data_IF_298789884390
#
_entry.id   IF_298789884390
#
_cell.length_a   1.000
_cell.length_b   1.000
_cell.length_c   1.000
_cell.angle_alpha   90.00
_cell.angle_beta   90.00
_cell.angle_gamma   90.00
#
_symmetry.space_group_name_H-M   'P 1'
#
loop_
_entity.id
_entity.type
_entity.pdbx_description
1 polymer ?
#
# COMPACT_ATOMS: atom_id res chain seq x y z
N UNK A 1 8.41 -4.15 8.73
CA UNK A 1 7.23 -4.22 8.52
C UNK A 1 7.85 -5.60 7.83
N UNK A 2 6.72 -6.71 8.01
CA UNK A 2 6.73 -7.89 7.33
C UNK A 2 4.93 -7.71 6.46
N UNK A 3 4.98 -8.26 5.37
CA UNK A 3 3.95 -8.14 4.02
C UNK A 3 3.42 -9.19 3.97
N UNK A 4 2.02 -9.31 4.15
CA UNK A 4 1.70 -10.69 4.03
C UNK A 4 0.59 -11.02 2.72
N UNK A 5 -0.41 -10.06 1.94
CA UNK A 5 -1.02 -9.56 0.67
C UNK A 5 -0.72 -8.16 0.53
N UNK A 6 -1.40 -7.51 -0.98
CA UNK A 6 -2.13 -7.21 -1.76
C UNK A 6 -3.19 -7.30 -2.08
N UNK A 7 -4.13 -6.52 -1.98
CA UNK A 7 -5.66 -5.84 -2.68
C UNK A 7 -5.45 -5.11 -3.59
N UNK A 8 -6.24 -4.85 -4.41
CA UNK A 8 -6.62 -3.41 -5.42
C UNK A 8 -8.82 -3.63 -5.28
N UNK A 9 -8.77 -2.54 -4.59
CA UNK A 9 -10.13 -2.70 -4.29
C UNK A 9 -10.94 -1.63 -5.27
N UNK A 10 -10.34 -0.29 -5.88
CA UNK A 10 -11.21 0.19 -6.31
C UNK A 10 -10.13 1.00 -7.56
N UNK A 11 -10.08 0.79 -8.86
CA UNK A 11 -9.73 1.45 -9.73
C UNK A 11 -10.53 1.99 -10.52
N UNK A 12 -10.52 3.45 -10.06
CA UNK A 12 -10.88 4.88 -11.07
C UNK A 12 -10.09 5.23 -12.18
N UNK A 13 -10.73 5.58 -12.97
CA UNK A 13 -10.55 6.37 -14.09
C UNK A 13 -9.08 7.36 -13.61
N UNK A 14 -8.56 7.65 -12.48
CA UNK A 14 -7.23 8.22 -12.12
C UNK A 14 -6.71 7.96 -11.17
N UNK A 15 -6.60 7.32 -10.31
CA UNK A 15 -6.01 6.31 -8.95
C UNK A 15 -7.03 5.29 -8.62
N UNK A 16 -6.00 3.97 -7.86
CA UNK A 16 -6.47 3.19 -7.27
C UNK A 16 -5.83 3.05 -5.74
N UNK A 17 -6.99 2.57 -5.02
CA UNK A 17 -7.20 2.04 -3.60
C UNK A 17 -5.91 0.55 -3.73
N UNK A 18 -5.35 1.11 -2.79
CA UNK A 18 -4.24 -0.31 -3.32
C UNK A 18 -4.30 -0.92 -1.32
N UNK A 19 -4.46 -2.11 -0.89
CA UNK A 19 -4.73 -2.46 0.24
C UNK A 19 -3.09 -3.07 0.68
N UNK A 20 -2.43 -3.16 1.50
CA UNK A 20 -1.30 -4.26 2.06
C UNK A 20 -1.86 -4.65 3.72
N UNK A 21 -2.06 -5.78 3.60
CA UNK A 21 -1.74 -6.59 4.78
C UNK A 21 0.05 -6.34 5.41
N UNK A 22 -0.01 -6.20 6.26
CA UNK A 22 1.53 -6.52 7.06
C UNK A 22 1.63 -6.41 8.69
N UNK A 23 2.84 -6.82 9.10
CA UNK A 23 2.54 -7.39 10.77
C UNK A 23 4.17 -5.88 10.69
N UNK A 24 3.27 -5.67 12.16
CA UNK A 24 5.25 -4.56 12.67
C UNK A 24 5.95 -6.30 13.24
N UNK A 25 7.08 -5.23 13.68
CA UNK A 25 7.78 -6.02 14.17
C UNK A 25 8.04 -6.43 15.72
N UNK A 26 7.33 -5.25 16.69
CA UNK A 26 6.79 -5.31 18.05
C UNK A 26 5.25 -5.72 18.26
N UNK A 27 4.90 -6.48 17.23
CA UNK A 27 3.50 -6.69 17.29
C UNK A 27 3.20 -7.43 15.89
N UNK A 28 3.66 -8.57 16.44
CA UNK A 28 4.09 -9.66 15.01
C UNK A 28 2.63 -10.72 15.18
N UNK A 29 2.05 -10.49 16.02
CA UNK A 29 0.23 -11.73 16.35
C UNK A 29 -0.77 -10.61 15.59
N UNK A 30 -0.90 -9.04 15.12
CA UNK A 30 -1.34 -8.26 14.98
C UNK A 30 -1.26 -8.17 13.28
N UNK A 31 -2.76 -8.38 12.68
CA UNK A 31 -2.63 -8.36 11.39
C UNK A 31 -3.17 -6.44 10.73
N UNK A 32 -2.58 -5.44 10.33
CA UNK A 32 -2.55 -4.20 10.19
C UNK A 32 -2.72 -4.73 8.48
N UNK A 33 -3.96 -3.10 8.08
CA UNK A 33 -3.74 -2.93 6.61
C UNK A 33 -3.57 -1.36 6.33
N UNK A 34 -2.52 -1.43 5.29
CA UNK A 34 -2.19 -0.26 5.17
C UNK A 34 -3.03 0.13 3.63
N UNK A 35 -3.90 1.28 3.72
CA UNK A 35 -4.61 1.27 2.59
C UNK A 35 -3.51 3.17 2.29
N UNK A 36 -3.45 2.51 0.50
CA UNK A 36 -2.92 3.72 0.08
C UNK A 36 -3.26 4.01 -1.15
N UNK A 37 -3.70 5.22 -1.55
CA UNK A 37 -3.93 5.50 -3.31
C UNK A 37 -2.54 5.83 -3.94
N UNK A 38 -2.87 5.41 -4.68
CA UNK A 38 -2.35 5.31 -6.04
C UNK A 38 -2.56 6.11 -7.46
N UNK A 39 -1.66 7.42 -7.78
CA UNK A 39 -2.47 7.70 -9.16
C UNK A 39 -1.60 7.27 -10.24
N UNK A 40 -2.15 7.50 -11.23
CA UNK A 40 -2.00 6.65 -12.49
C UNK A 40 0.11 7.22 -12.84
N UNK A 41 -0.03 8.39 -12.43
CA UNK A 41 1.68 8.49 -12.84
C UNK A 41 2.77 7.82 -11.84
N UNK A 42 2.01 7.29 -10.89
CA UNK A 42 2.53 6.26 -9.80
C UNK A 42 2.80 6.90 -8.39
N UNK A 43 2.05 8.04 -8.02
CA UNK A 43 2.76 8.78 -6.75
C UNK A 43 1.57 8.03 -6.21
N UNK A 44 2.46 7.67 -4.97
CA UNK A 44 1.32 6.67 -3.44
C UNK A 44 1.21 8.02 -2.77
N UNK A 45 -0.04 8.26 -2.59
CA UNK A 45 -0.88 9.42 -1.58
C UNK A 45 -1.48 8.78 -0.15
N UNK A 46 -2.34 9.84 0.41
CA UNK A 46 -3.67 9.05 1.59
C UNK A 46 -3.15 8.17 2.41
N UNK A 47 -2.43 7.65 2.42
CA UNK A 47 -1.79 6.89 3.34
C UNK A 47 -2.80 6.54 4.59
N UNK A 48 -2.90 5.57 5.34
CA UNK A 48 -3.97 5.26 6.21
C UNK A 48 -3.36 3.89 7.01
N UNK A 49 -3.67 3.72 8.23
CA UNK A 49 -3.34 2.30 8.83
C UNK A 49 -4.65 2.03 9.64
N UNK A 50 -4.91 0.34 8.85
CA UNK A 50 -6.41 0.24 9.41
C UNK A 50 -6.11 -0.89 10.42
N UNK A 51 -6.58 -0.69 11.33
CA UNK A 51 -6.61 -2.12 12.59
C UNK A 51 -8.20 -2.72 12.74
N UNK A 52 -8.91 -3.98 12.12
CA UNK A 52 -10.38 -4.48 12.09
C UNK A 52 -10.99 -3.45 11.20
N UNK A 53 -10.09 -2.86 10.18
CA UNK A 53 -11.22 -1.71 9.75
C UNK A 53 -11.09 0.10 10.11
N UNK A 54 -10.60 -0.25 10.75
CA UNK A 54 -10.39 1.08 11.25
C UNK A 54 -9.57 1.78 11.60
N UNK A 55 -9.70 3.21 11.48
CA UNK A 55 -8.25 4.47 10.95
C UNK A 55 -7.60 4.32 12.64
N UNK A 56 -6.38 4.15 12.35
CA UNK A 56 -5.41 3.87 13.73
C UNK A 56 -5.28 5.67 14.05
N UNK A 57 -4.99 6.47 13.02
CA UNK A 57 -4.55 8.04 12.64
C UNK A 57 -3.19 7.78 13.11
N UNK A 58 -2.77 6.47 12.32
CA UNK A 58 -0.97 6.84 12.74
C UNK A 58 -0.10 7.05 11.38
N UNK A 59 0.49 8.02 11.86
CA UNK A 59 1.73 8.71 10.80
C UNK A 59 3.29 7.67 10.40
N UNK A 60 2.73 7.25 9.38
CA UNK A 60 4.31 6.47 8.90
C UNK A 60 5.31 7.41 8.38
N UNK A 61 6.13 6.70 8.87
CA UNK A 61 7.77 7.58 8.38
C UNK A 61 7.88 7.03 7.58
N UNK A 62 9.03 7.86 6.99
CA UNK A 62 9.67 7.70 5.46
C UNK A 62 10.18 6.43 5.15
N UNK A 63 10.45 5.81 6.05
CA UNK A 63 11.38 4.56 5.73
C UNK A 63 9.96 3.15 5.60
N UNK A 64 9.10 3.85 6.61
CA UNK A 64 7.82 2.60 6.53
C UNK A 64 7.12 2.85 5.02
N UNK A 65 7.01 4.23 4.42
CA UNK A 65 6.58 4.12 3.01
C UNK A 65 7.37 3.60 2.56
N UNK A 66 9.08 3.84 2.14
CA UNK A 66 9.47 3.53 1.53
C UNK A 66 9.30 1.60 1.05
N UNK A 67 9.41 1.51 2.68
CA UNK A 67 9.25 -0.24 2.44
C UNK A 67 7.99 -0.82 2.14
N UNK A 68 6.53 0.02 2.26
CA UNK A 68 5.32 -0.42 1.64
C UNK A 68 5.25 -0.37 -0.29
N UNK A 69 6.24 0.71 -0.87
CA UNK A 69 6.59 0.98 -2.27
C UNK A 69 7.14 0.17 -2.58
N UNK A 70 8.57 -0.15 -1.87
CA UNK A 70 9.10 -1.44 -2.70
C UNK A 70 8.57 -2.71 -2.39
N UNK A 71 7.66 -2.68 -1.55
CA UNK A 71 6.83 -4.11 -1.57
C UNK A 71 5.98 -4.11 -2.48
N UNK A 72 5.47 -3.00 -2.89
CA UNK A 72 4.33 -2.85 -4.49
C UNK A 72 5.16 -2.68 -5.38
N UNK A 73 6.51 -2.39 -5.68
CA UNK A 73 6.73 -2.56 -6.84
C UNK A 73 7.19 -4.08 -7.19
N UNK A 74 7.75 -4.82 -6.43
CA UNK A 74 7.95 -6.40 -6.65
C UNK A 74 6.32 -7.37 -6.74
N UNK A 75 5.12 -6.75 -6.68
CA UNK A 75 4.11 -7.52 -6.70
C UNK A 75 3.29 -6.91 -7.79
N UNK A 76 2.80 -5.55 -7.79
CA UNK A 76 2.29 -5.16 -8.96
C UNK A 76 2.73 -5.77 -10.25
N UNK A 77 3.88 -5.54 -10.56
CA UNK A 77 4.37 -6.32 -11.94
C UNK A 77 3.66 -8.01 -11.93
N UNK A 78 2.85 -8.40 -11.22
CA UNK A 78 2.19 -10.26 -11.12
C UNK A 78 1.11 -9.67 -10.80
N UNK A 79 0.04 -8.84 -10.89
CA UNK A 79 -1.06 -8.70 -10.84
C UNK A 79 -1.49 -8.30 -12.36
N UNK A 80 -2.91 -7.73 -12.20
CA UNK A 80 -3.48 -7.59 -13.87
C UNK A 80 -3.56 -5.69 -13.93
N UNK A 81 -3.07 -5.24 -12.44
CA UNK A 81 -2.92 -4.29 -12.71
C UNK A 81 -1.08 -3.59 -12.90
N UNK A 82 -0.59 -3.72 -13.64
CA UNK A 82 1.19 -4.01 -14.03
C UNK A 82 0.89 -3.18 -15.18
N UNK A 83 0.29 -3.16 -16.15
CA UNK A 83 -0.42 -1.75 -16.96
C UNK A 83 -0.97 -0.42 -16.74
N UNK A 84 -1.19 -0.47 -15.26
CA UNK A 84 -2.21 0.58 -14.99
C UNK A 84 -1.33 1.56 -14.56
N UNK A 85 -0.19 1.52 -14.05
CA UNK A 85 0.57 2.59 -14.17
C UNK A 85 1.52 3.33 -15.34
N UNK A 86 1.70 4.51 -15.48
CA UNK A 86 1.72 5.17 -16.58
C UNK A 86 3.43 5.49 -16.61
N UNK A 87 4.20 5.24 -14.76
CA UNK A 87 5.44 5.55 -14.00
C UNK A 87 5.29 4.74 -12.84
N UNK A 88 6.62 4.72 -12.26
CA UNK A 88 7.27 3.95 -11.09
C UNK A 88 6.56 4.32 -9.98
N UNK A 89 6.51 3.41 -8.99
CA UNK A 89 5.81 3.96 -7.97
C UNK A 89 6.79 4.56 -6.85
N UNK A 90 6.37 5.65 -6.45
CA UNK A 90 7.08 6.52 -5.56
C UNK A 90 5.94 7.54 -4.70
N UNK A 91 6.85 7.62 -3.81
CA UNK A 91 6.37 8.53 -1.76
C UNK A 91 7.10 9.67 -1.49
#
# INVERSE_FOLDING_TARGET
MVFDYVEFDSAGDKDITILVGCRFADEPEELYVVEVRALKNGLLNDWRLLFNGMDCKYDFKPDERAAVRDYLHSVVPTTEYAQWFEGSLTV
#
